data_IF_549507145174
#
_entry.id   IF_549507145174
#
_cell.length_a   1.000
_cell.length_b   1.000
_cell.length_c   1.000
_cell.angle_alpha   90.00
_cell.angle_beta   90.00
_cell.angle_gamma   90.00
#
_symmetry.space_group_name_H-M   'P 1'
#
loop_
_entity.id
_entity.type
_entity.pdbx_description
1 polymer ?
#
# COMPACT_ATOMS: atom_id res chain seq x y z
N UNK A 1 23.22 -21.82 14.95
CA UNK A 1 21.46 -20.71 15.16
C UNK A 1 20.49 -21.38 14.41
N UNK A 2 20.46 -22.45 14.13
CA UNK A 2 19.68 -23.00 12.63
C UNK A 2 18.15 -23.26 13.09
N UNK A 3 17.32 -23.56 13.93
CA UNK A 3 16.27 -23.47 14.51
C UNK A 3 15.24 -22.15 15.20
N UNK A 4 16.27 -20.93 15.36
CA UNK A 4 15.64 -19.67 15.51
C UNK A 4 13.93 -19.75 15.67
N UNK A 5 13.10 -19.56 16.34
CA UNK A 5 11.63 -19.41 16.11
C UNK A 5 11.63 -18.16 14.68
N UNK A 6 10.97 -17.69 14.25
CA UNK A 6 10.82 -16.42 13.09
C UNK A 6 10.39 -15.61 13.98
N UNK A 7 10.22 -13.92 14.35
CA UNK A 7 9.94 -13.29 14.72
C UNK A 7 8.86 -12.79 13.49
N UNK A 8 7.68 -12.64 14.40
CA UNK A 8 6.35 -12.03 13.74
C UNK A 8 6.69 -10.71 12.91
N UNK A 9 6.30 -10.58 11.49
CA UNK A 9 6.43 -9.16 10.90
C UNK A 9 5.50 -8.07 11.33
N UNK A 10 5.75 -6.73 11.51
CA UNK A 10 4.41 -5.64 11.18
C UNK A 10 3.58 -6.37 9.74
N UNK A 11 2.19 -5.42 10.20
CA UNK A 11 0.97 -5.96 9.71
C UNK A 11 0.56 -4.03 9.36
N UNK A 12 1.15 -3.73 8.30
CA UNK A 12 0.34 -2.67 7.27
C UNK A 12 -0.80 -2.71 7.34
N UNK A 13 -2.20 -1.88 8.22
CA UNK A 13 -3.23 -1.84 8.34
C UNK A 13 -4.00 -2.02 6.33
N UNK A 14 -4.91 -2.47 6.17
CA UNK A 14 -5.68 -2.46 4.91
C UNK A 14 -6.51 -1.25 5.27
N UNK A 15 -6.55 -0.18 4.20
CA UNK A 15 -7.90 0.71 3.92
C UNK A 15 -9.37 -0.65 2.88
N UNK A 16 -10.14 0.41 3.82
CA UNK A 16 -11.54 -0.26 3.00
C UNK A 16 -11.99 0.62 2.29
N UNK A 17 -13.03 0.20 1.01
CA UNK A 17 -13.58 0.89 0.39
C UNK A 17 -14.89 0.51 0.13
N UNK A 18 -15.69 0.69 1.33
CA UNK A 18 -17.26 -0.60 1.28
C UNK A 18 -18.07 -0.31 0.11
N UNK A 19 -18.06 1.01 -0.34
CA UNK A 19 -19.28 1.83 -1.45
C UNK A 19 -18.53 2.12 -2.42
N UNK A 20 -18.95 1.40 -4.01
CA UNK A 20 -18.75 1.48 -5.07
C UNK A 20 -19.11 3.52 -5.31
N UNK A 21 -17.99 4.27 -6.42
CA UNK A 21 -18.16 5.45 -6.35
C UNK A 21 -19.26 5.59 -7.90
N UNK A 22 -19.90 6.49 -7.89
CA UNK A 22 -20.59 6.47 -8.95
C UNK A 22 -20.05 7.56 -9.82
N UNK A 23 -19.35 6.77 -11.19
CA UNK A 23 -18.77 7.33 -12.46
C UNK A 23 -19.79 7.67 -13.73
N UNK A 24 -21.49 7.72 -13.54
CA UNK A 24 -22.39 7.95 -14.14
C UNK A 24 -22.15 9.01 -14.95
N UNK A 25 -21.24 10.54 -13.85
CA UNK A 25 -21.43 11.93 -14.36
C UNK A 25 -20.12 11.66 -15.34
N UNK A 26 -18.86 11.15 -15.30
CA UNK A 26 -18.27 10.89 -16.43
C UNK A 26 -18.57 10.70 -18.02
N UNK A 27 -19.97 10.15 -17.98
CA UNK A 27 -20.58 9.52 -18.87
C UNK A 27 -21.16 10.47 -19.61
N UNK A 28 -21.92 11.46 -18.86
CA UNK A 28 -22.52 13.40 -19.23
C UNK A 28 -21.10 14.06 -19.47
N UNK A 29 -19.80 13.89 -18.79
CA UNK A 29 -19.38 14.76 -19.41
C UNK A 29 -18.76 14.46 -21.08
N UNK A 30 -18.75 13.55 -21.28
CA UNK A 30 -18.21 12.98 -22.49
C UNK A 30 -19.25 13.32 -23.35
N UNK A 31 -21.05 12.86 -23.36
CA UNK A 31 -21.61 13.47 -24.41
C UNK A 31 -21.61 14.87 -24.50
N UNK A 32 -21.70 15.85 -23.32
CA UNK A 32 -21.64 17.39 -23.36
C UNK A 32 -19.99 17.62 -24.28
N UNK A 33 -18.80 17.09 -24.43
CA UNK A 33 -17.48 17.35 -25.19
C UNK A 33 -17.60 16.93 -26.76
N UNK A 34 -18.16 15.54 -26.86
CA UNK A 34 -18.22 14.84 -27.79
C UNK A 34 -19.90 14.73 -28.79
N UNK A 35 -20.77 15.33 -28.16
CA UNK A 35 -22.32 15.35 -28.98
C UNK A 35 -23.22 13.92 -28.33
N UNK A 36 -24.17 14.47 -27.79
CA UNK A 36 -25.25 13.55 -27.19
C UNK A 36 -25.03 12.33 -28.11
N UNK A 37 -25.57 12.58 -29.42
CA UNK A 37 -25.00 10.69 -29.82
C UNK A 37 -23.77 10.07 -29.99
N UNK A 38 -22.72 10.41 -29.19
CA UNK A 38 -21.62 9.61 -29.02
C UNK A 38 -21.86 8.65 -28.43
N UNK A 39 -21.49 7.32 -28.83
CA UNK A 39 -21.69 6.13 -28.78
C UNK A 39 -20.93 5.84 -27.70
N UNK A 40 -21.26 4.91 -26.21
CA UNK A 40 -20.71 5.38 -25.13
C UNK A 40 -21.08 3.63 -24.68
N UNK A 41 -19.57 2.58 -24.96
CA UNK A 41 -19.79 1.21 -24.53
C UNK A 41 -19.94 1.28 -22.97
N UNK A 42 -20.74 1.08 -23.22
CA UNK A 42 -21.35 0.75 -20.69
C UNK A 42 -20.72 -0.74 -20.38
N UNK A 43 -19.86 -1.55 -21.19
CA UNK A 43 -19.40 -2.80 -20.86
C UNK A 43 -18.10 -1.71 -20.55
N UNK A 44 -17.74 -0.91 -20.15
CA UNK A 44 -16.01 -0.59 -20.38
C UNK A 44 -16.02 0.30 -18.74
N UNK A 45 -17.42 0.76 -18.31
CA UNK A 45 -17.91 1.47 -16.68
C UNK A 45 -18.30 0.39 -16.36
N UNK A 46 -18.27 -0.74 -16.50
CA UNK A 46 -19.14 -1.87 -15.80
C UNK A 46 -18.09 -2.53 -15.09
N UNK A 47 -16.91 -2.98 -16.07
CA UNK A 47 -16.14 -3.64 -16.29
C UNK A 47 -14.80 -2.80 -15.23
N UNK A 48 -15.04 -1.33 -15.03
CA UNK A 48 -13.88 -0.53 -14.65
C UNK A 48 -14.43 -0.67 -12.96
N UNK A 49 -16.01 -0.38 -12.50
CA UNK A 49 -16.28 -0.39 -11.67
C UNK A 49 -16.40 -2.00 -10.50
N UNK A 50 -16.17 -3.04 -11.51
CA UNK A 50 -16.11 -4.41 -11.24
C UNK A 50 -14.85 -4.91 -10.91
N UNK A 51 -13.79 -4.00 -11.71
CA UNK A 51 -12.20 -4.38 -11.23
C UNK A 51 -12.03 -3.97 -9.98
N UNK A 52 -12.37 -2.35 -9.68
CA UNK A 52 -12.31 -1.44 -8.66
C UNK A 52 -12.77 -2.84 -7.51
N UNK A 53 -14.12 -3.08 -7.61
CA UNK A 53 -14.60 -4.07 -6.54
C UNK A 53 -13.62 -5.21 -6.34
N UNK A 54 -13.33 -5.58 -7.00
CA UNK A 54 -12.01 -6.85 -6.92
C UNK A 54 -11.23 -6.56 -6.23
N UNK A 55 -10.51 -5.10 -6.34
CA UNK A 55 -9.02 -4.48 -5.99
C UNK A 55 -9.32 -4.32 -4.63
N UNK A 56 -10.81 -4.08 -4.24
CA UNK A 56 -10.89 -3.51 -2.59
C UNK A 56 -10.84 -4.62 -1.86
N UNK A 57 -11.21 -5.79 -2.34
CA UNK A 57 -11.04 -7.31 -1.44
C UNK A 57 -9.58 -7.17 -0.90
N UNK A 58 -9.75 -8.27 0.23
CA UNK A 58 -8.49 -8.38 0.89
C UNK A 58 -7.55 -9.47 -0.03
N UNK A 59 -5.99 -9.39 0.26
CA UNK A 59 -5.25 -9.50 -0.89
C UNK A 59 -4.82 -10.79 -0.29
N UNK A 60 -5.44 -11.84 -1.05
CA UNK A 60 -5.22 -13.59 -0.71
C UNK A 60 -3.97 -13.98 -1.47
N UNK A 61 -3.48 -13.44 -1.98
CA UNK A 61 -2.66 -14.32 -3.00
C UNK A 61 -2.01 -12.94 -3.97
N UNK A 62 -0.74 -13.42 -4.80
CA UNK A 62 -0.22 -12.62 -6.36
C UNK A 62 -1.18 -12.24 -7.51
N UNK A 63 -2.43 -12.58 -7.61
CA UNK A 63 -3.74 -12.31 -8.78
C UNK A 63 -4.12 -10.91 -7.65
N UNK A 64 -4.25 -10.94 -6.58
CA UNK A 64 -4.84 -9.70 -5.72
C UNK A 64 -3.58 -8.77 -6.11
N UNK A 65 -2.16 -8.14 -6.55
CA UNK A 65 -1.39 -7.68 -7.32
C UNK A 65 -1.62 -7.17 -8.46
N UNK A 66 -2.04 -8.32 -9.18
CA UNK A 66 -2.03 -8.71 -10.68
C UNK A 66 -3.27 -6.96 -11.25
N UNK A 67 -4.51 -7.87 -10.17
CA UNK A 67 -5.94 -6.90 -10.19
C UNK A 67 -5.68 -5.35 -9.89
N UNK A 68 -4.97 -5.25 -8.76
CA UNK A 68 -4.73 -3.86 -8.16
C UNK A 68 -3.97 -3.27 -9.17
N UNK A 69 -2.72 -3.74 -9.66
CA UNK A 69 -1.74 -2.54 -10.94
C UNK A 69 -2.51 -2.43 -12.02
N UNK A 70 -3.71 -3.48 -12.56
CA UNK A 70 -4.43 -3.36 -13.67
C UNK A 70 -5.19 -2.26 -13.44
N UNK A 71 -6.15 -2.12 -12.50
CA UNK A 71 -7.00 -0.90 -11.69
C UNK A 71 -6.27 0.37 -11.70
N UNK A 72 -4.73 0.27 -11.09
CA UNK A 72 -4.63 1.04 -10.87
C UNK A 72 -4.19 2.28 -12.43
N UNK A 73 -3.54 1.16 -13.31
CA UNK A 73 -3.24 1.45 -14.48
C UNK A 73 -4.61 2.22 -15.58
N UNK A 74 -5.69 1.77 -15.02
CA UNK A 74 -6.95 2.32 -15.33
C UNK A 74 -7.30 3.20 -15.18
N UNK A 75 -7.23 3.90 -13.60
CA UNK A 75 -7.24 5.17 -13.26
C UNK A 75 -6.23 6.19 -14.06
N UNK A 76 -5.13 5.98 -14.25
CA UNK A 76 -4.08 7.09 -14.82
C UNK A 76 -4.13 7.39 -16.69
N UNK A 77 -4.95 5.70 -17.00
CA UNK A 77 -5.19 6.24 -18.62
C UNK A 77 -6.72 7.13 -18.81
N UNK A 78 -7.73 6.98 -17.23
CA UNK A 78 -8.61 7.41 -17.06
C UNK A 78 -8.35 8.97 -16.60
N UNK A 79 -7.85 9.52 -16.23
CA UNK A 79 -7.24 10.80 -15.44
C UNK A 79 -6.69 11.38 -17.02
N UNK A 80 -5.73 10.81 -17.47
CA UNK A 80 -4.97 11.11 -19.05
C UNK A 80 -5.85 11.60 -20.24
N UNK A 81 -7.27 10.87 -20.25
CA UNK A 81 -8.04 11.05 -21.10
C UNK A 81 -9.40 11.76 -20.76
N UNK A 82 -9.79 11.76 -19.73
CA UNK A 82 -10.87 13.10 -19.49
C UNK A 82 -10.56 13.61 -17.78
N UNK A 83 -10.49 15.42 -18.04
CA UNK A 83 -10.04 15.79 -17.12
C UNK A 83 -11.11 15.67 -16.02
N UNK A 84 -10.59 15.16 -15.12
CA UNK A 84 -11.93 15.04 -13.16
C UNK A 84 -11.01 15.96 -12.66
N UNK A 85 -10.81 17.26 -13.24
CA UNK A 85 -10.09 18.07 -12.06
C UNK A 85 -11.22 18.89 -11.82
N UNK A 86 -12.22 19.33 -12.83
CA UNK A 86 -13.33 20.66 -12.85
C UNK A 86 -14.18 20.17 -14.36
N UNK A 87 -15.49 20.09 -13.54
CA UNK A 87 -15.77 19.85 -12.04
C UNK A 87 -15.37 18.70 -11.43
N UNK A 88 -15.79 18.84 -10.34
CA UNK A 88 -15.12 17.48 -9.71
C UNK A 88 -16.48 16.35 -9.46
N UNK A 89 -16.18 15.24 -10.42
CA UNK A 89 -17.31 14.50 -11.60
C UNK A 89 -17.40 13.24 -10.31
N UNK A 90 -17.06 12.38 -9.56
CA UNK A 90 -16.93 11.55 -8.80
C UNK A 90 -16.52 12.11 -7.36
N UNK A 91 -17.39 11.02 -6.71
CA UNK A 91 -17.26 11.14 -5.49
C UNK A 91 -16.67 10.00 -5.00
N UNK A 92 -15.13 9.66 -4.15
CA UNK A 92 -14.48 8.82 -4.28
C UNK A 92 -14.58 8.09 -2.33
N UNK A 93 -15.33 6.91 -1.99
CA UNK A 93 -15.61 6.97 -0.79
C UNK A 93 -14.60 5.91 0.03
N UNK A 94 -13.76 6.43 0.61
CA UNK A 94 -12.64 5.40 1.70
C UNK A 94 -12.97 5.26 3.10
N UNK A 95 -12.49 4.28 3.64
CA UNK A 95 -12.20 4.12 4.98
C UNK A 95 -11.06 4.68 5.37
N UNK A 96 -10.74 5.54 6.59
CA UNK A 96 -9.35 5.63 6.95
C UNK A 96 -8.69 4.18 7.85
N UNK A 97 -7.63 3.55 7.69
CA UNK A 97 -6.89 2.61 8.26
C UNK A 97 -6.98 2.08 9.58
N UNK A 98 -7.02 3.15 10.54
CA UNK A 98 -6.97 3.57 12.05
C UNK A 98 -8.30 3.73 12.55
N UNK A 99 -8.33 4.56 12.38
CA UNK A 99 -10.23 5.18 12.97
C UNK A 99 -11.46 4.37 12.30
N UNK A 100 -11.22 3.60 11.27
CA UNK A 100 -12.63 3.52 10.94
C UNK A 100 -13.32 4.47 10.31
N UNK A 101 -13.18 5.77 10.35
CA UNK A 101 -14.22 6.67 9.80
C UNK A 101 -14.06 6.87 8.13
N UNK A 102 -15.32 7.07 8.14
CA UNK A 102 -15.19 7.41 6.25
C UNK A 102 -14.63 8.88 5.64
N UNK A 103 -13.98 8.94 4.63
CA UNK A 103 -13.43 9.98 4.17
C UNK A 103 -14.12 9.46 2.58
N UNK A 104 -15.14 11.20 2.01
CA UNK A 104 -15.25 11.08 0.42
C UNK A 104 -14.56 12.07 -0.13
N UNK A 105 -13.52 12.01 -0.82
CA UNK A 105 -12.80 12.72 -1.62
C UNK A 105 -12.97 12.94 -2.93
N UNK A 106 -13.10 13.96 -3.93
CA UNK A 106 -13.09 14.24 -5.43
C UNK A 106 -11.89 14.45 -6.01
N UNK A 107 -10.89 13.91 -5.57
CA UNK A 107 -9.78 14.39 -6.47
C UNK A 107 -9.39 12.59 -7.02
N UNK A 108 -9.57 12.68 -8.15
CA UNK A 108 -9.48 11.05 -8.90
C UNK A 108 -7.69 10.92 -8.27
N UNK A 109 -6.80 11.53 -8.02
CA UNK A 109 -5.55 11.51 -7.67
C UNK A 109 -5.22 11.18 -5.68
N UNK A 110 -6.65 11.25 -5.17
CA UNK A 110 -6.98 10.30 -3.89
C UNK A 110 -7.41 8.76 -3.84
N UNK A 111 -7.93 8.75 -4.81
CA UNK A 111 -8.65 7.09 -5.39
C UNK A 111 -6.61 6.54 -6.18
N UNK A 112 -6.32 6.95 -6.51
CA UNK A 112 -4.77 6.21 -7.01
C UNK A 112 -4.07 6.27 -5.95
N UNK A 113 -4.08 7.20 -4.52
CA UNK A 113 -2.98 6.94 -3.92
C UNK A 113 -3.97 5.96 -2.39
N UNK A 114 -4.89 5.75 -2.81
CA UNK A 114 -6.00 4.93 -2.00
C UNK A 114 -5.69 3.24 -2.68
N UNK A 115 -5.17 3.35 -3.77
CA UNK A 115 -5.28 2.35 -4.54
C UNK A 115 -3.65 1.78 -4.63
N UNK A 116 -2.84 2.82 -4.49
CA UNK A 116 -1.62 1.99 -4.73
C UNK A 116 -1.16 1.99 -2.95
N UNK A 117 -1.70 2.80 -1.53
CA UNK A 117 -1.54 2.28 -0.64
C UNK A 117 -1.96 0.62 -0.71
N UNK A 118 -2.88 0.15 -1.02
CA UNK A 118 -3.71 -0.95 -1.49
C UNK A 118 -2.61 -1.63 -1.38
N UNK A 119 -1.78 -1.58 -2.71
CA UNK A 119 -0.95 -2.13 -3.73
C UNK A 119 0.54 -2.58 -2.43
N UNK A 120 1.30 -1.70 -1.41
CA UNK A 120 1.96 -1.55 -0.89
C UNK A 120 1.48 -2.27 0.40
N UNK A 121 0.48 -2.39 0.94
CA UNK A 121 -0.59 -3.19 1.94
C UNK A 121 0.12 -4.37 1.73
N UNK A 122 -1.15 -5.25 0.43
CA UNK A 122 -1.00 -6.25 -0.42
C UNK A 122 0.49 -6.98 -0.44
N UNK A 123 1.50 -6.20 -0.78
CA UNK A 123 2.90 -6.55 -1.05
C UNK A 123 3.30 -7.48 0.40
N UNK A 124 3.38 -5.87 1.51
CA UNK A 124 3.31 -6.80 2.32
C UNK A 124 2.88 -7.51 3.70
N UNK A 125 1.95 -7.92 3.29
CA UNK A 125 0.97 -8.78 3.66
C UNK A 125 1.22 -10.06 2.59
N UNK A 126 1.38 -10.41 1.51
CA UNK A 126 2.52 -11.82 1.13
C UNK A 126 3.76 -11.66 1.67
N UNK A 127 4.22 -10.86 1.69
CA UNK A 127 5.64 -10.87 2.41
C UNK A 127 5.89 -11.45 3.99
N UNK A 128 4.82 -11.22 4.42
CA UNK A 128 4.52 -11.55 6.02
C UNK A 128 3.94 -13.07 5.82
N UNK A 129 2.84 -13.32 4.79
CA UNK A 129 2.45 -14.31 4.49
C UNK A 129 3.31 -15.93 4.26
N UNK A 130 4.52 -15.66 4.40
CA UNK A 130 6.23 -16.45 3.81
C UNK A 130 6.15 -17.42 5.27
N UNK A 131 6.79 -18.36 4.89
CA UNK A 131 7.06 -19.43 6.17
C UNK A 131 8.28 -18.80 7.06
N UNK A 132 9.49 -18.41 5.62
CA UNK A 132 10.27 -18.31 6.17
C UNK A 132 11.51 -19.00 6.80
N UNK A 133 11.22 -20.01 6.49
CA UNK A 133 11.75 -21.60 6.91
C UNK A 133 12.32 -22.16 5.81
N UNK A 134 12.44 -21.37 4.77
CA UNK A 134 13.45 -21.96 3.51
C UNK A 134 14.38 -21.02 2.59
N UNK A 135 15.42 -21.14 2.03
CA UNK A 135 15.89 -20.34 1.35
C UNK A 135 15.09 -19.50 0.46
N UNK A 136 14.18 -20.34 -0.28
CA UNK A 136 13.15 -19.82 -1.77
C UNK A 136 12.34 -18.90 -0.67
N UNK A 137 11.70 -19.39 0.08
CA UNK A 137 10.48 -18.25 0.93
C UNK A 137 11.26 -17.03 1.75
N UNK A 138 12.46 -17.49 1.78
CA UNK A 138 13.12 -16.18 2.86
C UNK A 138 13.30 -14.81 1.23
N UNK A 139 13.58 -15.34 0.19
CA UNK A 139 13.81 -14.81 -0.72
C UNK A 139 12.54 -13.98 -1.27
N UNK A 140 11.49 -14.91 -1.71
CA UNK A 140 10.68 -14.52 -1.46
C UNK A 140 9.93 -13.25 -0.87
N UNK A 141 9.85 -13.42 0.42
CA UNK A 141 9.27 -12.36 1.28
C UNK A 141 10.20 -11.24 1.29
N UNK A 142 11.25 -11.15 1.01
CA UNK A 142 12.15 -10.16 0.89
C UNK A 142 11.38 -9.33 0.18
N UNK A 143 11.60 -10.04 -1.34
CA UNK A 143 11.04 -9.41 -2.72
C UNK A 143 9.84 -8.57 -2.55
N UNK A 144 9.37 -9.23 -1.63
CA UNK A 144 7.50 -8.43 -1.81
C UNK A 144 7.83 -7.55 -0.24
N UNK A 145 8.90 -7.13 0.60
CA UNK A 145 9.01 -6.48 1.32
C UNK A 145 9.79 -5.18 0.62
N UNK A 146 10.40 -5.56 0.29
CA UNK A 146 11.10 -4.72 -0.94
C UNK A 146 10.34 -3.58 -1.97
N UNK A 147 9.33 -4.53 -2.78
CA UNK A 147 8.16 -3.76 -3.32
C UNK A 147 7.31 -2.64 -2.60
N UNK A 148 6.78 -3.47 -1.40
CA UNK A 148 6.24 -2.70 -0.39
C UNK A 148 6.72 -1.56 0.05
N UNK A 149 7.93 -1.40 0.40
CA UNK A 149 8.91 -0.51 0.64
C UNK A 149 8.57 0.80 -0.44
N UNK A 150 9.18 -0.12 -1.73
CA UNK A 150 9.42 1.49 -2.80
C UNK A 150 7.75 1.84 -2.91
N UNK A 151 7.08 1.30 -2.65
CA UNK A 151 5.40 1.51 -3.09
C UNK A 151 5.19 2.83 -1.94
N UNK A 152 5.73 2.42 -0.70
CA UNK A 152 5.27 3.45 0.01
C UNK A 152 5.99 4.62 -0.18
N UNK A 153 7.09 4.43 -0.47
CA UNK A 153 8.35 5.62 -1.08
C UNK A 153 7.56 6.48 -2.07
N UNK A 154 6.83 5.54 -3.25
CA UNK A 154 6.35 6.28 -4.08
C UNK A 154 5.29 7.09 -3.47
N UNK A 155 4.58 6.47 -3.20
CA UNK A 155 3.05 7.15 -2.30
C UNK A 155 3.65 8.54 -1.91
N UNK A 156 4.65 8.35 -0.77
CA UNK A 156 5.60 9.96 -0.11
C UNK A 156 5.62 10.79 -1.16
N UNK A 157 6.30 10.56 -2.14
CA UNK A 157 6.92 11.63 -3.36
C UNK A 157 5.90 12.45 -3.84
N UNK A 158 4.43 10.98 -4.35
CA UNK A 158 3.75 11.90 -5.24
C UNK A 158 2.36 12.59 -3.98
N UNK A 159 2.47 12.26 -3.12
CA UNK A 159 1.12 12.03 -2.42
C UNK A 159 1.09 12.80 -0.79
N UNK A 160 2.22 12.84 -0.71
CA UNK A 160 2.55 13.09 0.35
C UNK A 160 2.10 14.24 1.48
N UNK A 161 1.93 15.11 0.20
CA UNK A 161 0.99 16.62 0.77
C UNK A 161 -0.48 16.33 0.73
N UNK A 162 -1.32 15.42 0.79
CA UNK A 162 -2.36 15.59 1.27
C UNK A 162 -2.62 16.08 2.23
N UNK A 163 -3.89 16.61 2.31
CA UNK A 163 -4.10 17.90 3.39
C UNK A 163 -5.63 16.88 3.91
N UNK A 164 -5.91 16.94 5.19
CA UNK A 164 -7.48 16.11 5.44
C UNK A 164 -7.43 14.80 5.27
N UNK A 165 -6.19 13.79 4.71
CA UNK A 165 -6.64 12.51 4.91
C UNK A 165 -5.17 11.84 6.28
N UNK A 166 -6.27 11.43 7.03
CA UNK A 166 -5.10 11.76 8.61
C UNK A 166 -3.96 10.06 8.71
N UNK A 167 -4.78 9.19 7.81
CA UNK A 167 -4.33 7.72 7.84
C UNK A 167 -2.94 7.50 6.41
N UNK A 168 -2.75 9.32 5.47
CA UNK A 168 -2.19 9.12 4.18
C UNK A 168 -1.61 10.33 4.15
N UNK A 169 -0.78 9.99 5.40
CA UNK A 169 0.44 11.29 5.42
C UNK A 169 1.50 11.17 4.77
N UNK A 170 2.86 11.98 4.56
CA UNK A 170 4.09 11.56 3.96
C UNK A 170 4.69 10.70 4.85
N UNK A 171 4.42 11.16 6.16
CA UNK A 171 4.93 10.40 7.25
C UNK A 171 5.30 8.87 7.78
N UNK A 172 3.68 8.47 7.33
CA UNK A 172 3.10 7.22 7.44
C UNK A 172 3.28 6.84 6.13
N UNK A 173 3.69 7.20 5.12
CA UNK A 173 4.28 6.45 4.38
C UNK A 173 5.50 6.29 4.16
N UNK A 174 6.44 7.19 4.74
CA UNK A 174 8.22 6.99 5.19
C UNK A 174 7.97 6.06 6.38
N UNK A 175 7.08 5.81 7.20
CA UNK A 175 7.48 4.76 8.22
C UNK A 175 7.35 3.38 7.96
N UNK A 176 6.01 3.44 6.84
CA UNK A 176 6.06 2.21 5.67
C UNK A 176 7.18 2.03 5.42
N UNK A 177 7.19 2.61 5.02
CA UNK A 177 8.53 2.62 3.47
C UNK A 177 9.66 1.72 4.57
N UNK A 178 10.46 2.70 5.14
CA UNK A 178 11.23 2.39 6.49
C UNK A 178 10.67 0.83 7.14
N UNK A 179 9.61 0.41 7.63
CA UNK A 179 9.33 -0.87 8.39
C UNK A 179 9.57 -1.98 7.69
N UNK A 180 8.97 -1.33 6.18
CA UNK A 180 9.41 -2.61 5.25
C UNK A 180 11.01 -3.20 4.70
N UNK A 181 11.12 -1.96 4.58
CA UNK A 181 12.92 -2.36 4.23
C UNK A 181 13.48 -2.95 5.34
N UNK A 182 13.58 -2.78 6.50
CA UNK A 182 14.05 -3.42 7.91
C UNK A 182 13.08 -4.92 7.86
N UNK A 183 12.31 -5.48 7.22
CA UNK A 183 11.45 -6.49 7.31
C UNK A 183 12.34 -7.38 6.35
N UNK A 184 12.76 -6.86 5.22
CA UNK A 184 13.62 -7.24 3.83
C UNK A 184 15.03 -7.56 4.42
N UNK A 185 15.34 -6.72 5.16
CA UNK A 185 16.79 -7.07 5.74
C UNK A 185 17.12 -8.19 7.17
N UNK A 186 15.50 -8.12 7.78
CA UNK A 186 15.64 -9.43 8.64
C UNK A 186 15.28 -10.73 7.86
N UNK A 187 14.85 -10.79 6.52
CA UNK A 187 14.65 -11.99 5.75
C UNK A 187 16.07 -12.13 5.18
N UNK A 188 16.89 -11.64 4.67
CA UNK A 188 18.48 -11.22 4.29
C UNK A 188 19.28 -11.77 5.47
N UNK A 189 19.05 -11.69 7.04
CA UNK A 189 19.78 -11.97 7.67
C UNK A 189 19.55 -13.32 8.30
N UNK A 190 18.35 -13.36 8.05
CA UNK A 190 17.86 -15.22 8.47
C UNK A 190 18.21 -15.71 7.47
N UNK A 191 18.41 -15.25 5.98
CA UNK A 191 19.21 -16.42 5.09
C UNK A 191 20.57 -16.67 5.33
N UNK A 192 21.39 -15.93 5.60
CA UNK A 192 22.81 -15.06 5.82
C UNK A 192 23.24 -16.26 7.23
N UNK A 193 22.32 -16.40 8.28
CA UNK A 193 22.35 -17.26 9.13
C UNK A 193 22.13 -19.00 8.57
N UNK A 194 21.25 -19.50 7.93
CA UNK A 194 20.66 -20.56 7.34
C UNK A 194 21.72 -21.38 6.28
N UNK A 195 22.31 -20.20 5.90
CA UNK A 195 23.39 -20.11 4.58
C UNK A 195 24.89 -20.18 5.52
N UNK A 196 24.92 -20.33 6.62
CA UNK A 196 25.95 -20.66 7.70
C UNK A 196 27.01 -19.20 6.86
N UNK A 197 26.93 -18.22 6.49
CA UNK A 197 27.72 -17.04 5.66
C UNK A 197 28.59 -16.67 7.82
N UNK A 198 29.72 -16.35 7.24
CA UNK A 198 31.13 -15.76 7.95
C UNK A 198 30.43 -15.14 9.33
N UNK A 199 30.74 -15.12 10.53
CA UNK A 199 30.27 -14.78 11.73
C UNK A 199 30.25 -13.19 11.30
N UNK A 200 31.12 -12.60 11.09
CA UNK A 200 31.72 -11.55 10.68
C UNK A 200 30.67 -10.89 9.72
N UNK A 201 30.17 -11.38 8.54
CA UNK A 201 29.48 -10.87 7.62
C UNK A 201 27.63 -11.05 8.42
N UNK A 202 27.41 -11.65 9.18
CA UNK A 202 26.14 -11.92 10.03
C UNK A 202 26.38 -10.68 10.84
N UNK A 203 26.99 -10.59 11.75
CA UNK A 203 27.20 -9.54 12.77
C UNK A 203 26.91 -8.41 12.02
N UNK A 204 27.36 -8.04 10.67
CA UNK A 204 27.23 -6.38 10.57
C UNK A 204 25.58 -6.40 10.17
N UNK A 205 25.33 -7.50 9.47
CA UNK A 205 23.72 -7.82 8.61
C UNK A 205 22.68 -7.38 10.39
N UNK A 206 23.26 -8.25 11.24
CA UNK A 206 21.72 -8.23 12.80
C UNK A 206 22.32 -6.88 12.84
N UNK A 207 23.57 -6.26 13.32
CA UNK A 207 23.88 -4.73 13.88
C UNK A 207 22.87 -3.82 12.55
N UNK A 208 23.49 -3.88 11.40
CA UNK A 208 22.34 -2.83 10.27
C UNK A 208 20.74 -3.30 10.90
N UNK A 209 20.49 -4.24 11.25
CA UNK A 209 18.99 -4.69 11.55
C UNK A 209 18.49 -4.03 12.41
N UNK A 210 19.61 -4.00 13.76
CA UNK A 210 18.67 -3.39 14.74
C UNK A 210 18.82 -1.93 14.85
N UNK A 211 19.92 -1.12 14.46
CA UNK A 211 20.16 0.04 14.17
C UNK A 211 18.49 0.81 12.96
N UNK A 212 18.41 -0.60 11.93
CA UNK A 212 17.34 -0.07 11.23
C UNK A 212 15.77 0.21 12.00
N UNK A 213 15.69 -0.43 12.86
CA UNK A 213 14.65 -0.77 13.49
C UNK A 213 14.72 0.13 14.65
N UNK A 214 15.77 0.71 15.10
CA UNK A 214 15.37 1.74 16.26
C UNK A 214 15.13 3.10 15.49
N UNK A 215 15.78 3.01 14.36
CA UNK A 215 15.25 4.40 13.91
C UNK A 215 13.65 4.25 13.43
N UNK A 216 13.20 3.10 12.94
CA UNK A 216 11.98 3.15 12.74
C UNK A 216 10.81 3.47 14.53
N UNK A 217 11.64 3.28 15.45
CA UNK A 217 11.12 3.23 16.44
C UNK A 217 11.19 4.66 17.26
N UNK A 218 12.20 5.35 16.83
CA UNK A 218 12.18 6.80 16.85
C UNK A 218 11.34 7.62 15.93
N UNK A 219 11.23 7.36 14.87
CA UNK A 219 10.25 8.27 13.91
C UNK A 219 8.52 7.65 14.38
N UNK A 220 8.36 6.57 14.81
CA UNK A 220 6.71 6.26 15.57
C UNK A 220 6.60 6.97 16.89
N UNK A 221 7.74 7.17 17.51
CA UNK A 221 7.62 7.95 19.11
C UNK A 221 7.77 9.68 18.85
N UNK A 222 8.11 9.87 17.66
CA UNK A 222 7.97 11.48 17.36
C UNK A 222 6.62 11.64 16.61
N UNK A 223 5.60 10.79 16.03
CA UNK A 223 4.23 10.56 15.53
C UNK A 223 3.25 9.81 16.33
N UNK A 224 3.47 10.18 17.49
CA UNK A 224 2.70 10.00 18.83
C UNK A 224 1.34 9.65 18.37
N UNK A 225 0.80 11.26 18.22
CA UNK A 225 -0.33 11.46 18.11
C UNK A 225 -1.16 10.97 16.80
N UNK A 226 -0.35 10.70 15.72
CA UNK A 226 -0.64 10.57 14.49
C UNK A 226 -0.76 8.74 14.40
N UNK A 227 -0.48 7.72 15.33
CA UNK A 227 0.03 6.76 15.01
C UNK A 227 -1.14 6.48 16.35
N UNK A 228 -2.18 5.32 15.54
CA UNK A 228 -3.46 4.71 16.23
C UNK A 228 -2.71 3.79 17.48
N UNK A 229 -3.11 4.17 18.97
CA UNK A 229 -2.66 3.92 19.95
C UNK A 229 -2.27 2.39 20.36
N UNK A 230 -3.28 1.61 19.72
CA UNK A 230 -2.79 -0.19 19.23
C UNK A 230 -1.40 -0.28 18.55
N UNK A 231 -1.00 0.38 17.91
CA UNK A 231 0.14 0.55 17.27
C UNK A 231 1.44 1.45 17.94
N UNK A 232 1.18 2.07 18.66
CA UNK A 232 1.90 2.48 19.71
C UNK A 232 2.82 1.89 20.97
N UNK A 233 4.31 1.75 21.09
CA UNK A 233 4.42 0.62 22.33
C UNK A 233 4.11 0.97 23.51
N UNK A 234 3.28 0.12 24.30
CA UNK A 234 2.93 0.35 25.83
C UNK A 234 4.08 0.78 25.84
N UNK A 235 4.51 2.18 27.08
CA UNK A 235 5.62 1.94 27.90
C UNK A 235 4.74 1.13 28.94
N UNK A 236 6.22 0.77 29.31
CA UNK A 236 6.21 0.00 30.80
C UNK A 236 5.96 0.82 31.95
#
# INVERSE_FOLDING_TARGET
MDNVPRIPMFIVPLKISPVAPDISPIKKKIRKRYGEQTFINEDIFRNFLALRTECCKFPSDENSLVIIKRYYAHLMLLKNRIDLTTPKLVEWPWQDAFYQKQFVRTEITYEEAAILYGLGAAYAHLGRKQSRMEGESMKTACTYFQCAAWIFQSLRERYGSFTGAEDMTGDLFHIYSLICLSQAQECIAEKAIADKRSPSITAKLVKNLAESYERCAAMVSVLDESVPPKFRKVRP
#
